data_IF_020079103355
#
_entry.id   IF_020079103355
#
_cell.length_a   1.000
_cell.length_b   1.000
_cell.length_c   1.000
_cell.angle_alpha   90.00
_cell.angle_beta   90.00
_cell.angle_gamma   90.00
#
_symmetry.space_group_name_H-M   'P 1'
#
loop_
_entity.id
_entity.type
_entity.pdbx_description
1 polymer ?
#
# COMPACT_ATOMS: atom_id res chain seq x y z
N UNK A 1 -40.88 -20.28 21.30
CA UNK A 1 -40.54 -19.03 20.94
C UNK A 1 -38.99 -18.45 21.08
N UNK A 2 -38.00 -19.88 21.74
CA UNK A 2 -36.61 -19.32 21.97
C UNK A 2 -36.23 -20.52 20.82
N UNK A 3 -36.56 -21.13 20.04
CA UNK A 3 -35.94 -22.03 18.76
C UNK A 3 -36.18 -20.90 17.56
N UNK A 4 -37.33 -20.02 17.36
CA UNK A 4 -37.79 -19.60 16.28
C UNK A 4 -36.44 -17.82 16.41
N UNK A 5 -36.69 -17.60 17.60
CA UNK A 5 -35.61 -16.59 17.64
C UNK A 5 -33.44 -16.83 17.25
N UNK A 6 -33.45 -17.69 17.26
CA UNK A 6 -32.36 -18.44 17.04
C UNK A 6 -31.99 -18.89 15.77
N UNK A 7 -33.15 -19.04 15.19
CA UNK A 7 -33.17 -19.49 13.70
C UNK A 7 -32.79 -17.69 12.65
N UNK A 8 -33.90 -16.88 13.67
CA UNK A 8 -33.53 -15.79 12.65
C UNK A 8 -32.44 -15.25 13.31
N UNK A 9 -31.44 -15.19 14.41
CA UNK A 9 -30.36 -14.36 14.82
C UNK A 9 -28.86 -15.51 13.39
N UNK A 10 -28.89 -16.84 13.17
CA UNK A 10 -28.18 -17.18 12.71
C UNK A 10 -28.84 -17.03 11.23
N UNK A 11 -29.90 -16.67 10.77
CA UNK A 11 -30.44 -16.09 9.40
C UNK A 11 -29.93 -15.01 9.19
N UNK A 12 -29.25 -13.80 10.59
CA UNK A 12 -29.49 -12.34 10.46
C UNK A 12 -27.65 -11.92 10.41
N UNK A 13 -27.01 -13.23 11.16
CA UNK A 13 -25.78 -13.10 10.74
C UNK A 13 -25.28 -13.58 9.45
N UNK A 14 -26.00 -14.92 8.75
CA UNK A 14 -25.49 -15.15 7.70
C UNK A 14 -25.93 -14.54 6.46
N UNK A 15 -27.01 -13.49 6.72
CA UNK A 15 -27.43 -12.47 5.84
C UNK A 15 -26.16 -11.33 5.81
N UNK A 16 -25.54 -10.80 7.34
CA UNK A 16 -24.79 -9.94 7.71
C UNK A 16 -23.19 -10.51 7.05
N UNK A 17 -23.14 -12.09 6.91
CA UNK A 17 -21.74 -12.37 6.33
C UNK A 17 -22.52 -12.63 4.75
N UNK A 18 -23.48 -12.53 4.28
CA UNK A 18 -23.62 -12.81 2.87
C UNK A 18 -23.15 -11.21 2.53
N UNK A 19 -21.64 -10.86 1.52
CA UNK A 19 -20.83 -10.43 1.20
C UNK A 19 -21.84 -9.20 0.13
N UNK A 20 -22.31 -8.12 0.79
CA UNK A 20 -22.94 -7.05 0.32
C UNK A 20 -23.35 -5.82 1.58
N UNK A 21 -21.70 -5.47 1.63
CA UNK A 21 -21.62 -4.09 1.89
C UNK A 21 -21.44 -3.31 0.69
N UNK A 22 -22.33 -2.33 0.55
CA UNK A 22 -22.07 -1.54 -0.27
C UNK A 22 -21.93 -0.74 -1.17
N UNK A 23 -21.59 -0.77 -2.24
CA UNK A 23 -20.79 0.05 -2.89
C UNK A 23 -19.64 -0.71 -3.65
N UNK A 24 -19.68 -1.94 -5.24
CA UNK A 24 -19.41 -2.93 -5.68
C UNK A 24 -18.09 -3.53 -4.93
N UNK A 25 -18.14 -3.81 -3.63
CA UNK A 25 -17.59 -4.31 -3.00
C UNK A 25 -17.63 -5.90 -2.37
N UNK A 26 -16.66 -7.33 -2.60
CA UNK A 26 -16.82 -8.40 -2.26
C UNK A 26 -15.53 -8.30 -1.29
N UNK A 27 -15.94 -8.81 -0.10
CA UNK A 27 -15.61 -9.40 1.24
C UNK A 27 -15.33 -10.65 1.84
N UNK A 28 -14.55 -11.03 1.79
CA UNK A 28 -13.98 -12.33 2.60
C UNK A 28 -13.26 -11.75 3.74
N UNK A 29 -13.22 -10.59 4.37
CA UNK A 29 -11.93 -10.18 5.52
C UNK A 29 -12.48 -10.68 6.23
N UNK A 30 -11.69 -11.50 7.60
CA UNK A 30 -11.49 -11.81 8.63
C UNK A 30 -11.96 -13.29 8.65
N UNK A 31 -12.47 -13.64 7.72
CA UNK A 31 -13.11 -15.35 7.51
C UNK A 31 -11.91 -16.31 7.65
N UNK A 32 -11.37 -16.22 8.06
CA UNK A 32 -10.01 -16.94 8.71
C UNK A 32 -9.97 -18.70 7.20
N UNK A 33 -10.26 -18.45 5.95
CA UNK A 33 -10.17 -19.21 5.03
C UNK A 33 -8.84 -19.68 4.58
N UNK A 34 -8.61 -21.22 4.24
CA UNK A 34 -7.69 -21.86 4.10
C UNK A 34 -7.96 -22.06 2.66
N UNK A 35 -7.33 -21.32 1.88
CA UNK A 35 -7.56 -21.51 0.76
C UNK A 35 -6.41 -22.23 -0.20
N UNK A 36 -5.96 -23.66 -0.02
CA UNK A 36 -5.09 -23.90 -0.39
C UNK A 36 -5.09 -24.26 -2.04
N UNK A 37 -6.51 -25.39 -2.33
CA UNK A 37 -6.09 -25.93 -3.93
C UNK A 37 -7.73 -25.17 -4.43
N UNK A 38 -7.79 -25.72 -5.40
CA UNK A 38 -9.04 -25.16 -6.08
C UNK A 38 -10.75 -25.28 -5.53
N UNK A 39 -10.44 -26.54 -4.74
CA UNK A 39 -11.58 -26.73 -4.15
C UNK A 39 -11.75 -25.86 -3.54
N UNK A 40 -10.88 -25.59 -2.56
CA UNK A 40 -10.89 -24.49 -1.41
C UNK A 40 -11.34 -23.05 -1.86
N UNK A 41 -11.19 -22.91 -2.54
CA UNK A 41 -11.39 -21.68 -3.78
C UNK A 41 -12.91 -21.79 -4.21
N UNK A 42 -13.77 -22.63 -4.56
CA UNK A 42 -14.93 -22.55 -5.19
C UNK A 42 -15.92 -21.71 -4.61
N UNK A 43 -16.18 -21.48 -3.45
CA UNK A 43 -16.71 -20.31 -2.90
C UNK A 43 -16.62 -19.02 -2.79
N UNK A 44 -15.56 -18.88 -2.91
CA UNK A 44 -14.78 -17.62 -3.55
C UNK A 44 -15.08 -16.97 -5.39
N UNK A 45 -14.34 -18.12 -6.04
CA UNK A 45 -14.18 -18.27 -7.28
C UNK A 45 -16.11 -17.93 -7.37
N UNK A 46 -17.11 -18.55 -7.26
CA UNK A 46 -18.53 -18.29 -7.83
C UNK A 46 -19.18 -17.22 -6.75
N UNK A 47 -18.71 -16.99 -5.73
CA UNK A 47 -19.26 -14.81 -5.20
C UNK A 47 -18.12 -14.18 -6.16
N UNK A 48 -17.33 -14.40 -6.74
CA UNK A 48 -16.37 -13.16 -7.79
C UNK A 48 -17.45 -13.21 -9.26
N UNK A 49 -17.73 -13.66 -9.40
CA UNK A 49 -18.16 -14.54 -11.05
C UNK A 49 -19.73 -14.16 -10.69
N UNK A 50 -20.29 -14.20 -10.32
CA UNK A 50 -21.70 -13.91 -9.52
C UNK A 50 -21.50 -12.47 -9.50
N UNK A 51 -20.96 -11.58 -8.62
CA UNK A 51 -20.74 -10.34 -8.61
C UNK A 51 -20.92 -9.62 -9.53
N UNK A 52 -21.70 -9.11 -10.24
CA UNK A 52 -21.75 -7.66 -11.06
C UNK A 52 -21.00 -6.44 -10.50
N UNK A 53 -20.50 -5.82 -11.33
CA UNK A 53 -19.92 -4.33 -11.07
C UNK A 53 -18.79 -4.37 -9.93
N UNK A 54 -18.03 -5.54 -9.99
CA UNK A 54 -16.81 -5.34 -9.08
C UNK A 54 -16.15 -4.54 -9.02
N UNK A 55 -15.89 -3.71 -8.03
CA UNK A 55 -15.13 -2.54 -7.79
C UNK A 55 -13.92 -2.35 -6.45
N UNK A 56 -14.30 -3.59 -5.69
CA UNK A 56 -13.12 -3.78 -4.50
C UNK A 56 -13.90 -5.21 -4.39
N UNK A 57 -12.43 -6.31 -4.22
CA UNK A 57 -11.89 -7.22 -3.53
C UNK A 57 -11.09 -7.12 -2.43
N UNK A 58 -11.63 -7.69 -1.19
CA UNK A 58 -11.31 -7.96 -0.14
C UNK A 58 -10.84 -9.55 0.45
N UNK A 59 -9.71 -9.96 0.81
CA UNK A 59 -9.80 -11.13 1.07
C UNK A 59 -8.37 -10.79 2.40
N UNK A 60 -8.85 -9.74 3.31
CA UNK A 60 -7.55 -9.75 4.43
C UNK A 60 -7.89 -10.94 5.21
N UNK A 61 -6.72 -11.30 6.01
CA UNK A 61 -6.67 -11.70 7.73
C UNK A 61 -7.33 -13.57 6.75
N UNK A 62 -6.75 -13.80 5.23
CA UNK A 62 -7.23 -15.49 4.97
C UNK A 62 -5.61 -15.90 4.73
N UNK A 63 -5.55 -17.31 4.05
CA UNK A 63 -4.48 -18.15 3.87
C UNK A 63 -4.32 -18.62 2.22
N UNK A 64 -4.20 -17.52 1.20
CA UNK A 64 -3.98 -17.84 -0.21
C UNK A 64 -2.53 -18.85 -0.55
N UNK A 65 -2.87 -19.74 -1.03
CA UNK A 65 -1.82 -20.46 -1.81
C UNK A 65 -2.40 -20.53 -3.43
N UNK A 66 -0.43 -20.78 -3.62
CA UNK A 66 -0.55 -20.88 -5.20
C UNK A 66 -1.69 -21.24 -6.24
N UNK A 67 -2.21 -22.38 -5.96
CA UNK A 67 -3.37 -23.04 -6.47
C UNK A 67 -4.62 -22.28 -6.69
N UNK A 68 -5.02 -21.79 -5.13
CA UNK A 68 -5.84 -20.85 -4.83
C UNK A 68 -5.84 -19.57 -6.05
N UNK A 69 -4.66 -18.97 -5.73
CA UNK A 69 -3.96 -17.62 -6.54
C UNK A 69 -4.75 -17.75 -8.11
N UNK A 70 -4.28 -19.00 -8.50
CA UNK A 70 -4.73 -18.72 -10.04
C UNK A 70 -6.23 -19.13 -10.25
N UNK A 71 -6.68 -19.81 -9.43
CA UNK A 71 -7.99 -19.82 -9.88
C UNK A 71 -8.79 -18.63 -9.83
N UNK A 72 -8.88 -18.10 -8.20
CA UNK A 72 -9.26 -17.05 -8.12
C UNK A 72 -8.91 -16.26 -9.41
N UNK A 73 -7.96 -16.11 -9.60
CA UNK A 73 -6.83 -15.23 -10.48
C UNK A 73 -7.97 -15.26 -11.76
N UNK A 74 -8.52 -16.64 -12.05
CA UNK A 74 -9.09 -16.97 -13.28
C UNK A 74 -10.25 -16.15 -13.72
N UNK A 75 -11.45 -16.04 -12.21
CA UNK A 75 -12.11 -15.25 -12.03
C UNK A 75 -12.36 -13.74 -12.06
N UNK A 76 -11.09 -13.25 -11.94
CA UNK A 76 -11.18 -12.33 -11.78
C UNK A 76 -10.50 -11.05 -13.43
N UNK A 77 -10.32 -12.12 -14.26
CA UNK A 77 -10.12 -12.07 -15.50
C UNK A 77 -11.11 -11.21 -16.42
N UNK A 78 -12.34 -11.22 -16.03
CA UNK A 78 -13.55 -10.80 -16.45
C UNK A 78 -14.19 -9.36 -15.71
N UNK A 79 -13.28 -8.71 -14.49
CA UNK A 79 -14.30 -7.86 -13.90
C UNK A 79 -13.16 -6.96 -14.04
N UNK A 80 -13.40 -6.32 -15.05
CA UNK A 80 -13.10 -5.01 -15.45
C UNK A 80 -13.01 -3.77 -14.78
N UNK A 81 -14.03 -3.37 -13.67
CA UNK A 81 -14.70 -2.37 -12.96
C UNK A 81 -13.58 -2.31 -11.55
N UNK A 82 -12.84 -3.61 -11.75
CA UNK A 82 -11.81 -3.89 -10.44
C UNK A 82 -11.01 -2.41 -10.47
N UNK A 83 -11.18 -2.07 -8.67
CA UNK A 83 -10.55 -0.45 -9.17
C UNK A 83 -9.34 -0.74 -7.73
N UNK A 84 -10.15 -1.18 -6.13
CA UNK A 84 -9.61 -1.77 -5.09
C UNK A 84 -9.25 -2.98 -4.62
N UNK A 85 -8.25 -3.48 -4.53
CA UNK A 85 -7.51 -5.02 -4.16
C UNK A 85 -6.87 -4.43 -2.20
N UNK A 86 -7.45 -5.60 -1.44
CA UNK A 86 -7.12 -5.08 -0.07
C UNK A 86 -7.05 -6.74 0.07
N UNK A 87 -5.67 -6.46 0.03
CA UNK A 87 -4.80 -7.86 0.06
C UNK A 87 -3.62 -8.25 1.06
N UNK A 88 -3.78 -7.43 2.43
CA UNK A 88 -3.19 -7.52 3.34
C UNK A 88 -3.67 -8.77 4.17
N UNK A 89 -2.60 -9.22 5.14
CA UNK A 89 -2.71 -10.63 5.41
C UNK A 89 -3.36 -11.32 4.83
N UNK A 90 -2.88 -11.62 3.66
CA UNK A 90 -3.63 -13.04 2.95
C UNK A 90 -2.56 -13.91 3.03
N UNK A 91 -1.51 -14.44 2.88
CA UNK A 91 -0.28 -14.86 3.01
C UNK A 91 0.30 -15.76 4.35
N UNK A 92 -0.58 -15.44 5.63
CA UNK A 92 -0.56 -15.81 6.90
C UNK A 92 -0.15 -17.39 7.00
N UNK A 93 0.92 -18.02 7.39
CA UNK A 93 1.07 -19.71 6.96
C UNK A 93 2.16 -19.88 6.11
N UNK A 94 2.01 -19.50 4.69
CA UNK A 94 2.51 -19.75 3.38
C UNK A 94 3.66 -19.65 3.63
N UNK A 95 4.69 -20.33 2.62
CA UNK A 95 6.28 -20.34 2.59
C UNK A 95 6.44 -19.08 1.76
N UNK A 96 7.65 -18.62 1.89
CA UNK A 96 8.00 -17.13 1.25
C UNK A 96 7.99 -17.13 -0.07
N UNK A 97 8.32 -18.42 -0.75
CA UNK A 97 8.66 -18.78 -2.12
C UNK A 97 7.43 -19.02 -2.66
N UNK A 98 6.42 -18.89 -1.84
CA UNK A 98 4.81 -18.96 -2.45
C UNK A 98 3.93 -17.75 -2.91
N UNK A 99 4.59 -16.92 -2.08
CA UNK A 99 4.07 -15.56 -2.30
C UNK A 99 4.04 -14.76 -3.80
N UNK A 100 5.23 -14.94 -4.13
CA UNK A 100 5.57 -14.42 -5.28
C UNK A 100 4.79 -14.86 -6.86
N UNK A 101 4.50 -16.59 -7.08
CA UNK A 101 3.78 -16.89 -8.18
C UNK A 101 2.71 -16.56 -7.99
N UNK A 102 1.98 -16.66 -6.29
CA UNK A 102 0.72 -16.42 -6.26
C UNK A 102 0.18 -15.17 -6.60
N UNK A 103 0.52 -14.09 -6.23
CA UNK A 103 1.20 -12.36 -6.75
C UNK A 103 0.27 -12.08 -8.16
N UNK A 104 1.52 -12.88 -9.22
CA UNK A 104 1.90 -12.74 -10.55
C UNK A 104 0.93 -13.53 -10.53
N UNK A 105 0.04 -14.17 -10.67
CA UNK A 105 -1.18 -14.57 -11.19
C UNK A 105 -2.22 -13.98 -11.25
N UNK A 106 -2.73 -13.24 -9.69
CA UNK A 106 -3.98 -12.32 -9.48
C UNK A 106 -3.50 -11.04 -10.41
N UNK A 107 -1.96 -10.60 -10.03
CA UNK A 107 -1.28 -9.32 -11.02
C UNK A 107 -1.59 -9.37 -12.86
N UNK A 108 -1.16 -10.69 -13.16
CA UNK A 108 -1.19 -10.93 -14.56
C UNK A 108 -3.05 -11.02 -15.04
N UNK A 109 -4.35 -11.34 -14.41
CA UNK A 109 -5.58 -11.50 -14.20
C UNK A 109 -5.95 -9.50 -14.22
N UNK A 110 -5.68 -9.13 -13.20
CA UNK A 110 -6.06 -7.66 -13.40
C UNK A 110 -5.49 -6.95 -14.61
N UNK A 111 -3.67 -7.05 -15.13
CA UNK A 111 -3.73 -6.52 -16.48
C UNK A 111 -5.15 -7.37 -17.56
N UNK A 112 -5.12 -8.18 -17.39
CA UNK A 112 -5.77 -9.07 -18.56
C UNK A 112 -7.53 -8.62 -18.33
N UNK A 113 -7.85 -8.59 -17.13
CA UNK A 113 -9.36 -7.66 -17.30
C UNK A 113 -9.43 -6.35 -17.23
N UNK A 114 -7.88 -5.64 -18.00
CA UNK A 114 -8.27 -4.27 -17.95
C UNK A 114 -8.22 -3.61 -16.90
N UNK A 115 -8.61 -3.85 -15.42
CA UNK A 115 -8.65 -2.99 -14.22
C UNK A 115 -8.35 -2.07 -13.92
N UNK A 116 -8.51 -1.02 -13.51
CA UNK A 116 -8.06 0.95 -13.16
C UNK A 116 -7.69 0.97 -12.02
N UNK A 117 -6.97 0.22 -11.31
CA UNK A 117 -6.90 -0.01 -9.76
C UNK A 117 -5.90 1.64 -9.53
N UNK A 118 -7.12 2.15 -8.70
CA UNK A 118 -6.90 2.92 -7.77
C UNK A 118 -6.15 2.92 -6.38
N UNK A 119 -6.39 1.79 -5.79
CA UNK A 119 -6.45 1.17 -4.76
C UNK A 119 -5.45 -0.14 -3.98
N UNK A 120 -4.10 -0.36 -4.47
CA UNK A 120 -3.61 -1.67 -3.44
C UNK A 120 -2.96 -1.52 -2.27
N UNK A 121 -3.68 -2.56 -1.36
CA UNK A 121 -2.98 -2.79 -0.31
C UNK A 121 -2.52 -4.42 0.05
N UNK A 122 -1.34 -4.27 0.34
CA UNK A 122 -0.78 -5.50 0.08
C UNK A 122 0.19 -6.06 1.38
N UNK A 123 -0.19 -5.04 2.53
CA UNK A 123 0.29 -4.79 4.04
C UNK A 123 0.35 -6.05 4.92
N UNK A 124 1.42 -6.04 6.06
CA UNK A 124 1.18 -7.84 6.62
C UNK A 124 1.46 -8.72 5.40
N UNK A 125 2.14 -8.86 4.91
CA UNK A 125 2.69 -9.96 4.12
C UNK A 125 3.69 -9.97 3.90
N UNK A 126 4.64 -11.27 4.46
CA UNK A 126 5.97 -11.71 4.50
C UNK A 126 6.79 -12.05 3.29
N UNK A 127 6.67 -10.80 2.12
CA UNK A 127 7.33 -10.83 1.29
C UNK A 127 9.02 -10.88 1.20
N UNK A 128 9.43 -10.21 2.39
CA UNK A 128 10.91 -10.09 2.36
C UNK A 128 11.68 -9.27 0.70
N UNK A 129 13.06 -8.98 0.99
CA UNK A 129 13.57 -8.62 -0.09
C UNK A 129 13.21 -9.03 -1.57
N UNK A 130 12.74 -10.07 -2.04
CA UNK A 130 12.55 -10.56 -3.32
C UNK A 130 11.09 -10.91 -3.87
N UNK A 131 10.15 -10.24 -3.03
CA UNK A 131 8.57 -10.58 -2.40
C UNK A 131 8.15 -9.54 -3.66
N UNK A 132 8.72 -8.39 -3.67
CA UNK A 132 8.59 -7.16 -4.51
C UNK A 132 8.07 -7.50 -5.94
N UNK A 133 8.83 -8.76 -6.58
CA UNK A 133 8.91 -8.98 -8.08
C UNK A 133 7.68 -9.93 -8.11
N UNK A 134 7.14 -10.40 -7.10
CA UNK A 134 5.60 -10.94 -7.16
C UNK A 134 4.55 -10.00 -7.61
N UNK A 135 5.00 -8.74 -7.74
CA UNK A 135 3.61 -7.81 -8.28
C UNK A 135 4.34 -6.43 -8.79
N UNK A 136 5.55 -6.87 -9.31
CA UNK A 136 7.03 -5.59 -9.87
C UNK A 136 5.88 -5.52 -11.94
N UNK A 137 5.44 -6.58 -12.36
CA UNK A 137 4.73 -6.48 -13.35
C UNK A 137 3.79 -5.64 -13.47
N UNK A 138 2.91 -5.92 -12.65
CA UNK A 138 1.51 -5.40 -12.20
C UNK A 138 1.19 -3.77 -12.36
N UNK A 139 2.66 -3.36 -10.98
CA UNK A 139 2.92 -1.80 -10.72
C UNK A 139 3.57 -1.30 -12.05
N UNK A 140 4.32 -2.04 -13.16
CA UNK A 140 4.70 -1.15 -14.62
C UNK A 140 3.58 -1.38 -15.47
N UNK A 141 2.42 -2.12 -15.68
CA UNK A 141 1.51 -1.98 -16.47
C UNK A 141 0.19 -1.03 -16.09
N UNK A 142 -0.35 -1.15 -17.30
CA UNK A 142 -1.57 -0.02 -17.52
C UNK A 142 -2.72 -0.28 -16.16
N UNK A 143 -2.77 -1.46 -15.72
CA UNK A 143 -3.57 -1.88 -14.55
C UNK A 143 -3.36 -0.42 -13.32
N UNK A 144 -1.87 -0.05 -12.98
CA UNK A 144 -1.69 0.85 -12.15
C UNK A 144 -1.14 1.97 -12.28
N UNK A 145 -1.75 2.69 -13.80
CA UNK A 145 -1.54 4.11 -14.29
C UNK A 145 -2.71 4.94 -13.28
N UNK A 146 -3.91 4.58 -12.84
CA UNK A 146 -4.97 5.16 -12.18
C UNK A 146 -4.33 5.23 -10.58
N UNK A 147 -3.07 4.59 -9.94
CA UNK A 147 -3.35 4.20 -8.75
C UNK A 147 -2.56 5.33 -7.65
N UNK A 148 -3.52 5.57 -6.84
CA UNK A 148 -3.53 6.91 -5.80
C UNK A 148 -2.93 6.21 -4.82
N UNK A 149 -3.29 5.01 -4.12
CA UNK A 149 -2.80 4.53 -2.83
C UNK A 149 -2.25 3.19 -2.90
N UNK A 150 -1.11 3.26 -2.51
CA UNK A 150 -0.10 1.90 -2.85
C UNK A 150 0.20 1.57 -0.78
N UNK A 151 -0.01 0.67 -0.36
CA UNK A 151 0.12 -0.12 1.16
C UNK A 151 0.78 -1.19 1.09
N UNK A 152 1.82 -0.98 1.85
CA UNK A 152 2.73 -2.10 1.74
C UNK A 152 3.34 -2.25 3.38
N UNK A 153 2.71 -2.14 4.04
CA UNK A 153 3.33 -2.01 5.47
C UNK A 153 3.73 -3.22 6.12
N UNK A 154 4.93 -3.45 6.73
CA UNK A 154 5.58 -4.30 7.44
C UNK A 154 5.50 -6.15 6.23
N UNK A 155 5.63 -5.86 4.77
CA UNK A 155 5.90 -6.61 4.12
C UNK A 155 7.46 -6.99 4.58
N UNK A 156 8.42 -6.67 5.10
CA UNK A 156 9.72 -6.84 5.16
C UNK A 156 10.79 -6.97 4.09
N UNK A 157 10.53 -5.29 3.12
CA UNK A 157 10.78 -5.50 1.89
C UNK A 157 12.41 -4.92 1.63
N UNK A 158 13.13 -4.81 2.68
CA UNK A 158 14.35 -4.49 2.73
C UNK A 158 15.15 -3.24 1.82
N UNK A 159 16.33 -3.30 1.71
CA UNK A 159 17.00 -2.02 0.81
C UNK A 159 16.75 -2.54 -0.59
N UNK A 160 16.60 -4.09 -0.76
CA UNK A 160 16.48 -4.37 -1.90
C UNK A 160 14.96 -4.45 -2.66
N UNK A 161 14.31 -4.22 -2.20
CA UNK A 161 12.64 -3.93 -2.70
C UNK A 161 12.25 -2.92 -2.66
N UNK A 162 13.02 -2.17 -1.54
CA UNK A 162 12.74 -0.43 -1.77
C UNK A 162 13.20 -0.12 -3.37
N UNK A 163 14.54 -0.62 -3.46
CA UNK A 163 14.89 -0.29 -5.24
C UNK A 163 14.11 -1.05 -6.06
N UNK A 164 13.78 -1.73 -5.93
CA UNK A 164 12.88 -2.46 -6.89
C UNK A 164 11.58 -1.58 -7.20
N UNK A 165 10.74 -1.59 -5.85
CA UNK A 165 9.73 -0.96 -5.50
C UNK A 165 9.94 0.55 -6.59
N UNK A 166 10.63 1.47 -5.91
CA UNK A 166 11.03 2.44 -6.60
C UNK A 166 11.38 2.65 -7.91
N UNK A 167 11.94 1.65 -8.42
CA UNK A 167 12.05 1.37 -10.21
C UNK A 167 11.06 1.13 -11.07
N UNK A 168 10.45 0.58 -10.10
CA UNK A 168 8.63 0.17 -10.84
C UNK A 168 7.98 1.34 -10.88
N UNK A 169 7.74 1.90 -9.90
CA UNK A 169 6.75 3.20 -9.50
C UNK A 169 7.63 4.75 -10.86
N UNK A 170 8.73 4.73 -10.51
CA UNK A 170 9.19 5.80 -11.96
C UNK A 170 9.18 4.99 -13.14
N UNK A 171 8.86 3.41 -13.16
CA UNK A 171 8.86 3.22 -14.63
C UNK A 171 7.22 3.48 -15.33
N UNK A 172 6.15 3.02 -14.39
CA UNK A 172 5.13 2.87 -14.29
C UNK A 172 4.61 4.85 -14.32
N UNK A 173 5.26 5.71 -14.05
CA UNK A 173 5.02 7.13 -14.00
C UNK A 173 5.53 7.25 -15.56
N UNK A 174 6.53 7.10 -16.08
CA UNK A 174 7.26 7.01 -17.21
C UNK A 174 6.29 6.79 -18.02
N UNK A 175 5.92 5.51 -18.19
CA UNK A 175 5.05 4.90 -19.28
C UNK A 175 3.67 6.00 -19.05
N UNK A 176 2.86 5.76 -17.84
CA UNK A 176 1.44 6.74 -17.86
C UNK A 176 1.30 8.25 -18.85
N UNK A 177 2.70 8.91 -17.83
CA UNK A 177 3.19 10.10 -18.58
C UNK A 177 2.81 9.95 -20.39
N UNK A 178 3.54 9.39 -21.06
CA UNK A 178 3.96 9.22 -22.46
C UNK A 178 2.13 8.52 -23.23
N UNK A 179 0.88 8.25 -22.13
CA UNK A 179 0.22 8.16 -22.29
C UNK A 179 -1.01 9.61 -22.22
N UNK A 180 -0.53 10.66 -21.86
CA UNK A 180 -1.17 11.87 -20.91
C UNK A 180 -1.93 11.82 -19.20
N UNK A 181 -1.23 10.57 -19.09
CA UNK A 181 -1.95 10.34 -17.65
C UNK A 181 -0.99 9.88 -16.54
N UNK A 182 -0.19 11.17 -15.96
CA UNK A 182 0.73 10.40 -15.77
C UNK A 182 0.32 9.96 -14.35
N UNK A 183 1.27 8.80 -13.68
CA UNK A 183 0.56 8.23 -12.54
C UNK A 183 0.31 9.21 -10.91
N UNK A 184 -0.39 9.57 -10.57
CA UNK A 184 -0.64 10.51 -9.40
C UNK A 184 -0.79 9.84 -8.30
N UNK A 185 0.29 9.49 -7.65
CA UNK A 185 0.19 8.57 -6.40
C UNK A 185 0.16 9.57 -5.32
N UNK A 186 -1.11 9.08 -4.19
CA UNK A 186 -1.48 10.46 -3.08
C UNK A 186 -0.87 9.49 -2.05
N UNK A 187 -1.21 8.40 -1.35
CA UNK A 187 -0.52 7.82 -0.22
C UNK A 187 0.13 6.51 -0.43
N UNK A 188 1.24 6.65 0.30
CA UNK A 188 2.27 5.78 0.42
C UNK A 188 2.64 5.43 1.62
N UNK A 189 2.51 4.14 1.78
CA UNK A 189 2.63 3.32 3.10
C UNK A 189 4.00 2.17 3.23
N UNK A 190 4.53 2.38 4.33
CA UNK A 190 5.59 1.40 3.88
C UNK A 190 6.09 1.31 5.31
N UNK A 191 5.71 1.17 6.43
CA UNK A 191 6.60 1.01 7.40
C UNK A 191 6.88 -0.19 7.74
N UNK A 192 7.84 -0.21 8.99
CA UNK A 192 8.21 -1.95 9.21
C UNK A 192 9.02 -2.52 7.84
N UNK A 193 9.60 -1.76 7.31
CA UNK A 193 10.52 -2.52 5.96
C UNK A 193 11.78 -2.75 5.85
N UNK A 194 12.68 -2.15 6.80
CA UNK A 194 13.76 -1.77 7.01
C UNK A 194 14.18 -1.61 5.64
N UNK A 195 13.68 -0.75 5.33
CA UNK A 195 14.39 0.42 3.87
C UNK A 195 15.71 1.00 3.65
N UNK A 196 16.25 1.04 5.30
CA UNK A 196 17.21 2.14 5.11
C UNK A 196 17.55 3.29 4.32
N UNK A 197 18.76 3.81 4.39
CA UNK A 197 18.97 4.95 4.04
C UNK A 197 19.14 4.32 2.18
N UNK A 198 19.32 3.32 2.15
CA UNK A 198 19.57 3.25 0.10
C UNK A 198 18.17 3.19 -0.30
N UNK A 199 17.34 2.06 0.46
CA UNK A 199 15.88 1.74 0.03
C UNK A 199 14.72 3.38 -0.16
N UNK A 200 15.16 4.22 1.40
CA UNK A 200 14.38 5.36 1.75
C UNK A 200 15.05 6.61 -0.08
N UNK A 201 15.99 6.22 0.13
CA UNK A 201 16.60 7.18 -1.70
C UNK A 201 16.01 6.81 -2.68
N UNK A 202 16.16 5.51 -3.05
CA UNK A 202 15.80 5.41 -4.25
C UNK A 202 13.60 5.67 -4.07
N UNK A 203 13.13 5.48 -3.30
CA UNK A 203 11.86 6.02 -2.81
C UNK A 203 11.72 7.67 -2.93
N UNK A 204 12.56 8.30 -2.18
CA UNK A 204 12.58 9.72 -2.49
C UNK A 204 12.88 10.17 -4.35
N UNK A 205 13.66 9.09 -4.71
CA UNK A 205 13.99 10.02 -6.19
C UNK A 205 12.28 9.63 -6.96
N UNK A 206 11.54 8.19 -6.61
CA UNK A 206 10.35 7.89 -7.01
C UNK A 206 9.48 9.02 -7.07
N UNK A 207 9.42 9.47 -5.53
CA UNK A 207 8.30 10.48 -4.93
C UNK A 207 8.65 11.98 -5.99
N UNK A 208 9.91 12.24 -5.73
CA UNK A 208 10.63 13.70 -6.58
C UNK A 208 9.96 13.74 -7.70
N UNK A 209 9.69 12.87 -8.63
CA UNK A 209 9.46 12.80 -9.84
C UNK A 209 8.09 12.73 -10.03
N UNK A 210 7.56 11.60 -9.03
CA UNK A 210 5.41 11.67 -9.04
C UNK A 210 5.03 12.65 -8.79
N UNK A 211 5.75 14.03 -7.76
CA UNK A 211 5.30 15.21 -7.22
C UNK A 211 3.82 15.27 -6.94
N UNK A 212 3.37 14.16 -6.63
CA UNK A 212 1.68 14.12 -6.32
C UNK A 212 1.22 13.62 -4.68
N UNK A 213 2.38 13.36 -4.08
CA UNK A 213 1.84 13.20 -2.79
C UNK A 213 1.21 13.99 -1.95
N UNK A 214 0.26 13.04 -0.91
CA UNK A 214 -0.80 13.51 -0.22
C UNK A 214 -0.30 13.12 1.14
N UNK A 215 0.02 11.80 1.78
CA UNK A 215 0.40 11.29 2.69
C UNK A 215 1.16 10.07 2.46
N UNK A 216 2.56 10.35 3.50
CA UNK A 216 3.07 9.16 3.20
C UNK A 216 3.68 8.71 5.02
N UNK A 217 3.84 7.76 5.06
CA UNK A 217 3.58 6.77 5.94
C UNK A 217 5.01 5.56 5.89
N UNK A 218 6.07 6.07 6.58
CA UNK A 218 7.21 5.06 6.58
C UNK A 218 7.70 4.76 7.88
N UNK A 219 7.28 4.62 8.60
CA UNK A 219 7.59 4.45 10.44
C UNK A 219 8.47 3.25 10.90
N UNK A 220 9.62 3.21 11.34
CA UNK A 220 10.09 2.05 11.42
C UNK A 220 10.74 1.09 10.45
N UNK A 221 11.95 2.02 10.04
CA UNK A 221 12.22 1.29 8.49
C UNK A 221 13.81 1.46 8.74
N UNK A 222 14.54 2.08 10.04
CA UNK A 222 15.84 2.05 9.98
C UNK A 222 16.79 3.23 9.31
N UNK A 223 15.74 4.55 8.94
CA UNK A 223 16.45 5.44 8.08
C UNK A 223 17.25 6.12 9.08
N UNK A 224 18.05 6.66 8.55
CA UNK A 224 18.83 7.78 9.21
C UNK A 224 19.22 8.64 8.28
N UNK A 225 20.21 9.92 8.66
CA UNK A 225 20.06 11.14 8.21
C UNK A 225 20.24 10.96 6.78
N UNK A 226 21.48 10.37 6.40
CA UNK A 226 20.85 10.98 4.80
C UNK A 226 19.67 10.52 4.19
N UNK A 227 18.99 9.49 4.65
CA UNK A 227 17.94 8.96 3.91
C UNK A 227 16.73 9.84 4.33
N UNK A 228 17.20 10.45 5.11
CA UNK A 228 15.95 11.87 5.89
C UNK A 228 15.95 12.42 5.22
N UNK A 229 17.45 12.93 4.76
CA UNK A 229 17.33 13.93 4.20
C UNK A 229 17.28 13.84 2.39
N UNK A 230 17.09 12.76 2.03
CA UNK A 230 16.61 12.64 0.53
C UNK A 230 15.15 12.65 0.66
N UNK A 231 14.48 11.89 1.21
CA UNK A 231 12.92 11.67 1.62
C UNK A 231 12.37 13.47 2.10
N UNK A 232 13.16 14.47 3.05
CA UNK A 232 13.01 15.70 2.88
C UNK A 232 13.07 16.70 1.48
N UNK A 233 13.95 16.16 0.71
CA UNK A 233 14.17 17.00 -0.52
C UNK A 233 13.30 16.62 -1.40
N UNK A 234 12.73 15.02 -1.62
CA UNK A 234 11.54 14.92 -2.19
C UNK A 234 9.81 15.34 -1.81
N UNK A 235 10.14 15.64 0.07
CA UNK A 235 8.93 16.26 0.04
C UNK A 235 8.64 17.72 -0.31
N UNK A 236 9.85 18.43 -0.89
CA UNK A 236 9.34 19.36 -1.37
C UNK A 236 9.07 19.92 -2.62
N UNK A 237 8.74 18.72 -3.10
CA UNK A 237 8.36 18.93 -4.70
C UNK A 237 6.86 17.91 -4.16
N UNK A 238 6.49 17.94 -3.63
CA UNK A 238 4.76 17.73 -3.15
C UNK A 238 4.59 18.16 -2.20
N UNK A 239 4.10 19.70 -2.45
CA UNK A 239 3.44 21.00 -2.06
C UNK A 239 2.12 20.16 -1.23
N UNK A 240 1.30 19.13 -1.97
CA UNK A 240 0.22 18.60 -1.39
C UNK A 240 0.25 17.89 -0.13
N UNK A 241 0.84 17.53 0.39
CA UNK A 241 1.97 16.95 1.47
C UNK A 241 0.92 17.46 2.70
N UNK A 242 -0.09 16.38 3.28
CA UNK A 242 -0.77 16.71 4.54
C UNK A 242 -0.48 15.69 5.82
N UNK A 243 0.34 14.72 5.36
CA UNK A 243 0.57 13.73 6.21
C UNK A 243 1.92 13.49 6.35
N UNK A 244 2.63 13.16 7.22
CA UNK A 244 3.93 13.24 7.40
C UNK A 244 4.52 11.92 8.62
N UNK A 245 4.36 10.92 7.89
CA UNK A 245 4.84 9.79 9.59
C UNK A 245 6.05 9.58 9.43
N UNK A 246 7.17 9.81 10.02
CA UNK A 246 8.39 9.43 10.01
C UNK A 246 8.95 8.52 11.70
N UNK A 247 7.82 8.27 11.79
CA UNK A 247 8.21 7.74 13.29
C UNK A 247 8.93 6.93 13.51
N UNK A 248 10.00 6.75 14.67
CA UNK A 248 11.10 5.44 14.71
C UNK A 248 11.84 5.15 13.95
N UNK A 249 12.13 6.32 13.30
CA UNK A 249 13.55 6.80 12.23
C UNK A 249 14.55 7.15 12.99
N UNK A 250 15.96 7.58 12.48
CA UNK A 250 17.17 8.32 13.39
C UNK A 250 17.52 9.45 12.36
N UNK A 251 16.88 10.67 12.61
CA UNK A 251 17.31 11.44 11.74
C UNK A 251 18.58 12.33 12.29
N UNK A 252 18.74 11.91 14.00
CA UNK A 252 20.01 13.35 13.97
C UNK A 252 19.51 14.66 14.05
N UNK A 253 20.53 15.34 14.09
CA UNK A 253 20.34 17.11 14.26
C UNK A 253 20.24 16.71 12.90
N UNK A 254 21.21 16.21 11.83
CA UNK A 254 21.35 16.85 10.53
C UNK A 254 20.15 16.21 9.52
N UNK A 255 19.54 15.50 10.10
CA UNK A 255 18.32 15.32 8.98
C UNK A 255 17.24 15.78 9.57
N UNK A 256 17.09 16.12 10.97
CA UNK A 256 15.94 16.98 11.50
C UNK A 256 16.01 18.24 11.11
N UNK A 257 17.67 19.01 10.81
CA UNK A 257 17.43 20.65 10.41
C UNK A 257 17.03 20.15 8.82
N UNK A 258 16.98 19.60 8.28
CA UNK A 258 16.55 19.30 6.51
C UNK A 258 15.36 19.25 6.67
N UNK A 259 14.89 18.23 7.12
CA UNK A 259 13.32 18.31 7.35
C UNK A 259 12.61 19.41 7.86
N UNK A 260 13.22 20.66 8.77
CA UNK A 260 12.69 21.41 9.26
C UNK A 260 12.77 22.67 7.97
N UNK A 261 13.46 22.63 7.10
CA UNK A 261 13.91 23.63 6.16
C UNK A 261 12.84 23.50 5.19
N UNK A 262 12.26 21.95 4.69
CA UNK A 262 11.50 21.65 3.93
C UNK A 262 10.05 21.98 4.22
N UNK A 263 9.65 22.09 5.53
CA UNK A 263 8.70 22.04 6.33
C UNK A 263 7.92 23.17 6.22
N UNK A 264 9.13 24.21 5.99
CA UNK A 264 8.99 25.90 5.64
C UNK A 264 8.31 25.78 4.02
N UNK A 265 8.32 25.01 3.44
CA UNK A 265 7.85 25.28 2.31
C UNK A 265 6.23 24.34 1.92
N UNK A 266 6.07 23.65 3.13
CA UNK A 266 4.96 23.11 2.90
C UNK A 266 3.80 23.23 3.34
N UNK A 267 2.94 24.23 2.63
CA UNK A 267 1.51 24.98 3.37
C UNK A 267 0.39 23.80 3.39
N UNK A 268 0.28 22.54 3.47
CA UNK A 268 -0.65 21.60 3.32
C UNK A 268 -1.01 20.75 4.68
N UNK A 269 0.62 20.81 5.38
CA UNK A 269 0.49 19.73 6.31
C UNK A 269 -0.37 20.09 7.85
N UNK A 270 -0.82 19.13 8.18
CA UNK A 270 -1.59 18.68 9.11
C UNK A 270 -1.34 18.17 10.30
N UNK A 271 -0.63 16.99 10.14
CA UNK A 271 -0.09 15.60 10.61
C UNK A 271 1.65 15.67 10.35
N UNK A 272 2.53 15.65 11.11
CA UNK A 272 3.81 15.73 11.42
C UNK A 272 3.95 14.51 12.55
N UNK A 273 4.84 13.06 12.13
CA UNK A 273 5.03 12.42 13.49
C UNK A 273 6.53 11.76 13.55
N UNK A 274 7.23 12.54 13.88
CA UNK A 274 8.73 12.13 14.21
C UNK A 274 8.71 11.55 16.08
N UNK A 275 7.88 11.17 16.50
CA UNK A 275 8.30 10.16 17.68
C UNK A 275 9.32 9.64 17.31
N UNK A 276 10.12 9.35 18.41
CA UNK A 276 11.29 8.22 18.61
C UNK A 276 12.35 8.58 17.40
N UNK A 277 12.24 10.15 16.42
CA UNK A 277 13.48 9.98 15.50
C UNK A 277 14.48 10.45 15.74
N UNK A 278 15.07 10.57 17.27
CA UNK A 278 16.29 11.10 17.73
C UNK A 278 16.87 12.19 17.21
N UNK A 279 15.84 13.43 17.25
CA UNK A 279 16.11 14.69 16.16
C UNK A 279 17.47 15.58 16.58
N UNK A 280 17.31 15.46 18.04
CA UNK A 280 18.14 16.46 18.89
C UNK A 280 18.29 17.65 19.57
N UNK A 281 19.02 18.06 20.14
CA UNK A 281 18.28 19.57 20.58
C UNK A 281 17.90 20.55 19.74
N UNK A 282 19.04 20.61 18.78
CA UNK A 282 19.08 21.86 17.79
C UNK A 282 17.94 21.21 16.39
N UNK A 283 17.99 20.28 16.32
CA UNK A 283 17.28 19.71 15.21
C UNK A 283 15.59 20.03 15.80
N UNK A 284 15.05 19.91 17.17
CA UNK A 284 14.12 19.93 17.65
C UNK A 284 13.69 21.44 17.72
N UNK A 285 15.12 22.44 17.82
CA UNK A 285 14.55 24.02 17.74
C UNK A 285 14.22 24.23 16.52
N UNK A 286 15.02 23.57 15.51
CA UNK A 286 15.01 23.93 13.40
C UNK A 286 13.21 23.67 13.20
N UNK A 287 13.00 22.20 14.00
CA UNK A 287 11.41 21.98 13.54
C UNK A 287 10.25 22.62 14.18
N UNK A 288 10.34 22.96 15.47
CA UNK A 288 9.54 23.75 16.19
C UNK A 288 9.67 25.66 15.41
N UNK A 289 10.66 25.86 15.01
CA UNK A 289 10.51 27.31 14.26
C UNK A 289 9.80 26.98 13.15
N UNK A 290 10.24 26.05 12.18
CA UNK A 290 9.50 25.51 10.53
C UNK A 290 7.89 25.57 11.45
N UNK A 291 7.52 24.69 12.22
CA UNK A 291 5.79 24.95 12.89
C UNK A 291 5.60 25.94 12.69
N UNK A 292 6.19 26.38 13.78
CA UNK A 292 5.97 28.49 14.12
C UNK A 292 5.49 29.58 12.86
N UNK A 293 6.49 29.30 11.79
CA UNK A 293 6.06 29.76 10.84
C UNK A 293 5.97 29.40 9.26
N UNK A 294 5.72 28.44 9.06
CA UNK A 294 5.60 27.61 7.54
C UNK A 294 3.85 26.55 7.87
N UNK A 295 3.70 26.34 9.03
CA UNK A 295 3.02 25.09 9.19
C UNK A 295 1.27 25.51 9.71
N UNK A 296 0.45 26.45 9.34
CA UNK A 296 -0.46 27.11 9.77
C UNK A 296 -2.05 26.19 9.89
N UNK A 297 -1.77 25.03 9.31
CA UNK A 297 -3.03 23.95 9.52
C UNK A 297 -2.22 22.69 10.31
N UNK A 298 -1.47 22.68 10.87
CA UNK A 298 -1.04 21.31 12.04
C UNK A 298 -1.96 21.55 12.78
N UNK A 299 -2.35 20.01 13.20
CA UNK A 299 -3.25 19.98 14.32
C UNK A 299 -3.09 19.32 16.09
#
# INVERSE_FOLDING_TARGET
>A
NRKMASEDITKLVESLAKTKVGDGQLSFKGQSLKLNTAEDAEEVIKQIEEFDGLEALRLEGNTVGVEAAKVIAKALEKKSELKRCHWSDMFTGRLRSEIPPALIALGDALITAGAQLVELDLSDNAFGPDGVRGFETLLKSPACYTLQELKLNNCGLGIGGGKILAAALKECHRKSSAQGKPLALKVFVAGRNRLENDGATALAEAFGIIGTLEEVHMPQNGINHPGITALAQAFAINPLLKVINLNDNTFTEKGAVAMAETLKTLRQVEVINFGDCLVRSKGAVAIAVAVKEGLHKLK
#
